data_IF_873884401346
#
_entry.id   IF_873884401346
#
_cell.length_a   1.000
_cell.length_b   1.000
_cell.length_c   1.000
_cell.angle_alpha   90.00
_cell.angle_beta   90.00
_cell.angle_gamma   90.00
#
_symmetry.space_group_name_H-M   'P 1'
#
loop_
_entity.id
_entity.type
_entity.pdbx_description
1 polymer ?
#
# COMPACT_ATOMS: atom_id res chain seq x y z
N UNK A 1 45.84 14.52 -18.91
CA UNK A 1 45.99 13.53 -18.45
C UNK A 1 46.82 12.55 -17.80
N UNK A 2 46.21 12.44 -16.54
CA UNK A 2 46.54 11.67 -15.39
C UNK A 2 46.32 10.01 -15.20
N UNK A 3 47.00 9.31 -14.98
CA UNK A 3 47.10 7.66 -14.78
C UNK A 3 46.58 7.64 -14.05
N UNK A 4 45.96 6.35 -13.49
CA UNK A 4 45.28 5.82 -12.21
C UNK A 4 46.54 4.26 -11.94
N UNK A 5 46.68 4.44 -10.58
CA UNK A 5 47.50 2.77 -10.79
C UNK A 5 46.17 2.30 -9.69
N UNK A 6 46.55 0.64 -10.31
CA UNK A 6 45.75 -0.57 -9.88
C UNK A 6 45.73 -0.47 -8.45
N UNK A 7 44.79 -1.41 -8.20
CA UNK A 7 45.12 -2.80 -6.97
C UNK A 7 46.28 -3.61 -7.09
N UNK A 8 46.75 -3.95 -5.76
CA UNK A 8 47.42 -4.57 -5.36
C UNK A 8 47.33 -5.15 -4.08
N UNK A 9 47.65 -6.05 -3.04
CA UNK A 9 47.26 -7.03 -3.08
C UNK A 9 47.22 -8.00 -1.63
N UNK A 10 46.14 -9.06 -1.38
CA UNK A 10 45.87 -9.63 -0.75
C UNK A 10 46.71 -10.63 -0.06
N UNK A 11 47.23 -10.02 1.08
CA UNK A 11 48.06 -10.89 2.33
C UNK A 11 47.34 -11.41 3.04
N UNK A 12 47.01 -13.10 3.21
CA UNK A 12 46.85 -13.80 4.38
C UNK A 12 48.18 -14.36 5.03
N UNK A 13 48.00 -13.95 6.42
CA UNK A 13 48.27 -14.56 7.45
C UNK A 13 48.28 -14.73 9.00
N UNK A 14 47.66 -15.52 9.08
CA UNK A 14 46.88 -15.90 10.56
C UNK A 14 48.03 -15.48 11.86
N UNK A 15 46.54 -15.16 13.10
CA UNK A 15 47.15 -14.82 14.22
C UNK A 15 45.75 -15.53 15.40
N UNK A 16 46.57 -15.86 15.86
CA UNK A 16 44.69 -16.82 16.33
C UNK A 16 44.95 -16.12 17.77
N UNK A 17 43.38 -16.97 18.53
CA UNK A 17 43.07 -16.47 19.77
C UNK A 17 42.90 -15.33 20.62
N UNK A 18 41.59 -14.83 20.87
CA UNK A 18 41.07 -14.89 22.28
C UNK A 18 39.76 -15.08 22.31
N UNK A 19 38.85 -16.27 22.78
CA UNK A 19 37.64 -16.68 23.07
C UNK A 19 37.17 -15.87 24.26
N UNK A 20 35.93 -14.65 24.53
CA UNK A 20 35.29 -14.64 25.58
C UNK A 20 33.99 -14.77 25.18
N UNK A 21 33.22 -15.79 25.41
CA UNK A 21 31.98 -16.10 25.12
C UNK A 21 31.38 -15.09 26.66
N UNK A 22 29.96 -14.31 26.46
CA UNK A 22 29.07 -13.73 27.25
C UNK A 22 28.02 -13.65 26.62
N UNK A 23 26.97 -14.68 27.39
CA UNK A 23 25.66 -14.62 26.19
C UNK A 23 24.45 -14.00 26.40
N UNK A 24 23.76 -14.03 25.41
CA UNK A 24 22.81 -13.06 25.21
C UNK A 24 21.65 -13.79 25.61
N UNK A 25 20.43 -13.65 26.18
CA UNK A 25 19.50 -14.45 26.12
C UNK A 25 18.11 -14.79 24.96
N UNK A 26 17.98 -16.03 24.35
CA UNK A 26 17.12 -15.58 23.56
C UNK A 26 15.75 -15.51 23.77
N UNK A 27 14.73 -14.91 23.00
CA UNK A 27 13.94 -15.19 23.36
C UNK A 27 13.26 -15.14 21.51
N UNK A 28 12.45 -15.97 21.02
CA UNK A 28 11.82 -15.89 19.87
C UNK A 28 11.40 -15.01 18.89
N UNK A 29 10.84 -15.01 17.72
CA UNK A 29 11.35 -16.09 16.44
C UNK A 29 10.16 -15.94 15.63
N UNK A 30 10.30 -15.22 14.88
CA UNK A 30 9.44 -14.99 13.51
C UNK A 30 10.14 -14.77 12.54
N UNK A 31 10.97 -15.23 11.72
CA UNK A 31 12.18 -14.98 11.18
C UNK A 31 11.99 -15.70 9.44
N UNK A 32 11.15 -14.59 8.61
CA UNK A 32 10.68 -15.20 7.35
C UNK A 32 11.82 -15.45 6.63
N UNK A 33 11.97 -16.48 6.14
CA UNK A 33 13.24 -16.80 5.27
C UNK A 33 12.62 -16.87 3.57
N UNK A 34 13.57 -15.52 3.45
CA UNK A 34 13.33 -15.24 2.21
C UNK A 34 14.07 -16.01 1.44
N UNK A 35 13.98 -17.32 0.95
CA UNK A 35 14.61 -17.83 -0.37
C UNK A 35 14.89 -17.37 -1.66
N UNK A 36 15.17 -16.18 -2.13
CA UNK A 36 16.07 -16.10 -3.48
C UNK A 36 16.78 -16.95 -3.75
N UNK A 37 16.26 -18.04 -4.88
CA UNK A 37 16.59 -19.31 -5.72
C UNK A 37 17.14 -18.51 -6.84
N UNK A 38 17.95 -17.97 -7.57
CA UNK A 38 18.60 -17.72 -8.82
C UNK A 38 18.78 -18.84 -9.63
N UNK A 39 18.48 -19.08 -10.73
CA UNK A 39 19.18 -19.30 -11.66
C UNK A 39 18.26 -21.12 -12.52
N UNK A 40 17.22 -20.89 -12.73
CA UNK A 40 16.41 -21.82 -13.97
C UNK A 40 16.20 -21.42 -14.55
N UNK A 41 17.25 -22.16 -15.65
CA UNK A 41 17.02 -21.54 -17.65
C UNK A 41 15.70 -22.17 -18.01
N UNK A 42 15.04 -21.50 -18.66
CA UNK A 42 14.23 -22.09 -19.71
C UNK A 42 14.65 -23.39 -20.11
N UNK A 43 14.31 -24.34 -20.47
CA UNK A 43 14.41 -25.44 -21.68
C UNK A 43 13.44 -25.50 -22.49
N UNK A 44 13.45 -25.89 -23.91
CA UNK A 44 11.99 -25.87 -24.76
C UNK A 44 11.40 -27.36 -24.73
N UNK A 45 10.00 -27.32 -24.60
CA UNK A 45 9.23 -28.41 -24.24
C UNK A 45 8.99 -29.28 -25.78
N UNK A 46 9.89 -30.69 -25.80
CA UNK A 46 9.70 -31.17 -27.10
C UNK A 46 8.24 -31.67 -27.06
N UNK A 47 7.42 -31.25 -28.32
CA UNK A 47 6.57 -31.78 -29.37
C UNK A 47 6.20 -33.30 -28.88
N UNK A 48 4.99 -33.60 -28.51
CA UNK A 48 4.10 -34.86 -28.36
C UNK A 48 2.71 -34.91 -29.29
N UNK A 49 2.85 -35.38 -30.67
CA UNK A 49 1.72 -35.86 -31.18
C UNK A 49 0.94 -36.88 -30.58
N UNK A 50 -0.26 -36.45 -30.57
CA UNK A 50 -1.19 -37.86 -30.32
C UNK A 50 -2.51 -37.61 -30.69
N UNK A 51 -2.76 -38.63 -31.93
CA UNK A 51 -4.13 -38.29 -32.71
C UNK A 51 -5.24 -39.42 -32.24
N UNK A 52 -6.34 -38.41 -31.85
CA UNK A 52 -7.41 -38.90 -31.60
C UNK A 52 -8.39 -38.92 -32.05
N UNK A 53 -9.67 -39.94 -32.61
CA UNK A 53 -10.22 -40.45 -33.87
C UNK A 53 -11.04 -39.72 -33.51
N UNK A 54 -11.89 -39.17 -34.85
CA UNK A 54 -13.17 -38.89 -35.27
C UNK A 54 -14.31 -39.85 -34.88
N UNK A 55 -14.77 -39.44 -34.22
CA UNK A 55 -16.28 -39.98 -34.55
C UNK A 55 -17.46 -38.84 -34.56
N UNK A 56 -17.77 -39.23 -36.09
CA UNK A 56 -19.16 -38.59 -36.40
C UNK A 56 -20.13 -38.94 -36.07
N UNK A 57 -21.10 -38.68 -35.83
CA UNK A 57 -23.01 -38.61 -36.39
C UNK A 57 -23.53 -38.29 -34.92
N UNK A 58 -24.71 -37.29 -35.23
CA UNK A 58 -25.76 -36.73 -34.40
C UNK A 58 -25.99 -35.45 -35.11
N UNK A 59 -26.89 -35.63 -35.62
CA UNK A 59 -27.81 -34.52 -36.67
C UNK A 59 -29.16 -34.29 -35.30
N UNK A 60 -29.47 -33.05 -35.67
CA UNK A 60 -30.66 -32.71 -34.60
C UNK A 60 -30.58 -31.21 -34.61
N UNK A 61 -30.92 -30.01 -35.20
CA UNK A 61 -31.25 -28.95 -34.29
C UNK A 61 -32.39 -28.69 -34.90
N UNK A 62 -33.85 -28.35 -34.72
CA UNK A 62 -34.92 -28.15 -34.89
C UNK A 62 -34.70 -26.44 -34.68
N UNK A 63 -35.15 -26.04 -35.93
CA UNK A 63 -35.63 -24.76 -35.95
C UNK A 63 -36.59 -23.90 -35.82
N UNK A 64 -36.83 -22.85 -34.32
CA UNK A 64 -37.72 -22.38 -34.34
C UNK A 64 -38.06 -21.19 -34.63
N UNK A 65 -39.25 -21.20 -35.53
CA UNK A 65 -39.92 -20.11 -36.26
C UNK A 65 -41.08 -19.27 -35.41
N UNK A 66 -40.69 -17.89 -34.92
CA UNK A 66 -41.59 -17.01 -34.95
C UNK A 66 -41.27 -15.32 -35.25
N UNK A 67 -40.92 -14.75 -36.32
CA UNK A 67 -41.10 -13.47 -36.01
C UNK A 67 -42.33 -12.71 -35.36
N UNK A 68 -42.26 -11.89 -34.44
CA UNK A 68 -42.82 -10.63 -33.89
C UNK A 68 -42.31 -9.22 -34.96
N UNK A 69 -43.68 -8.81 -35.95
CA UNK A 69 -43.58 -8.06 -36.59
C UNK A 69 -44.05 -6.71 -35.27
N UNK A 70 -43.41 -5.40 -35.68
CA UNK A 70 -43.07 -4.32 -35.42
C UNK A 70 -41.86 -3.46 -34.38
N UNK A 71 -41.39 -3.12 -34.94
CA UNK A 71 -39.76 -2.13 -34.78
C UNK A 71 -40.34 -1.30 -35.32
N UNK A 72 -40.73 0.29 -35.21
CA UNK A 72 -40.84 1.17 -36.05
C UNK A 72 -39.69 2.10 -35.40
N UNK A 73 -38.80 2.34 -36.52
CA UNK A 73 -37.72 3.26 -36.07
C UNK A 73 -37.84 4.68 -35.98
N UNK A 74 -37.84 4.94 -34.69
CA UNK A 74 -37.44 6.51 -34.14
C UNK A 74 -36.70 7.00 -34.60
N UNK A 75 -36.10 7.58 -35.23
CA UNK A 75 -35.57 8.88 -35.95
C UNK A 75 -36.19 10.00 -34.80
N UNK A 76 -35.24 10.52 -33.90
CA UNK A 76 -34.72 11.43 -33.40
C UNK A 76 -33.40 11.72 -32.33
N UNK A 77 -32.55 12.03 -31.99
CA UNK A 77 -32.37 13.58 -32.34
C UNK A 77 -30.99 13.78 -32.19
N UNK A 78 -29.91 14.69 -32.17
CA UNK A 78 -28.66 15.04 -31.89
C UNK A 78 -28.89 15.56 -30.31
N UNK A 79 -28.39 15.27 -29.62
CA UNK A 79 -27.96 15.79 -27.82
C UNK A 79 -27.01 15.99 -28.06
N UNK A 80 -27.42 17.63 -28.02
CA UNK A 80 -25.81 18.67 -28.10
C UNK A 80 -25.01 18.39 -26.87
N UNK A 81 -24.40 18.51 -27.18
CA UNK A 81 -23.18 18.22 -25.91
C UNK A 81 -23.15 19.47 -24.69
N UNK A 82 -23.95 18.60 -24.06
CA UNK A 82 -24.28 19.26 -22.53
C UNK A 82 -22.79 20.20 -21.92
N UNK A 83 -22.95 21.62 -21.93
CA UNK A 83 -22.17 22.26 -21.62
C UNK A 83 -21.37 21.81 -20.15
N UNK A 84 -20.30 21.64 -20.11
CA UNK A 84 -19.99 20.75 -18.19
C UNK A 84 -19.71 21.93 -17.16
N UNK A 85 -20.94 21.81 -16.77
CA UNK A 85 -20.60 22.68 -15.68
C UNK A 85 -19.58 22.47 -14.67
N UNK A 86 -18.43 23.34 -14.69
CA UNK A 86 -17.65 22.99 -13.82
C UNK A 86 -17.91 22.99 -12.18
N UNK A 87 -17.92 21.72 -12.01
CA UNK A 87 -17.90 21.42 -10.31
C UNK A 87 -17.39 22.16 -9.35
N UNK A 88 -17.97 22.28 -8.42
CA UNK A 88 -16.92 22.96 -7.47
C UNK A 88 -15.79 22.18 -6.51
N UNK A 89 -14.93 23.11 -6.34
CA UNK A 89 -13.77 21.53 -6.28
C UNK A 89 -14.01 21.09 -4.98
N UNK A 90 -13.47 19.85 -5.02
CA UNK A 90 -14.25 18.95 -3.99
C UNK A 90 -12.70 18.42 -3.42
N UNK A 91 -13.17 18.40 -1.52
CA UNK A 91 -11.94 18.08 -0.92
C UNK A 91 -11.84 16.15 -0.79
N UNK A 92 -11.14 15.79 -1.56
CA UNK A 92 -10.49 14.01 -1.17
C UNK A 92 -9.50 13.88 -0.73
N UNK A 93 -9.80 12.58 0.33
CA UNK A 93 -9.00 12.20 1.01
C UNK A 93 -7.79 11.05 0.31
N UNK A 94 -6.32 11.67 0.31
CA UNK A 94 -5.67 10.29 -0.52
C UNK A 94 -5.78 9.24 0.30
N UNK A 95 -5.60 8.67 1.04
CA UNK A 95 -6.05 7.25 1.69
C UNK A 95 -7.53 7.09 1.81
N UNK A 96 -8.04 5.61 2.07
CA UNK A 96 -9.43 5.41 1.93
C UNK A 96 -9.68 5.50 3.99
N UNK A 97 -8.53 5.33 4.42
CA UNK A 97 -9.10 4.97 5.75
C UNK A 97 -8.56 6.63 6.60
N UNK A 98 -8.72 7.69 5.87
CA UNK A 98 -8.47 9.06 6.51
C UNK A 98 -10.07 9.61 5.81
N UNK A 99 -11.15 9.57 7.08
CA UNK A 99 -12.34 10.92 6.92
C UNK A 99 -11.87 12.05 7.28
N UNK A 100 -12.66 12.86 6.17
CA UNK A 100 -12.62 14.20 6.65
C UNK A 100 -13.98 15.04 6.94
N UNK A 101 -14.03 15.94 8.12
CA UNK A 101 -14.74 16.82 8.51
C UNK A 101 -15.37 17.65 7.74
N UNK A 102 -16.31 18.08 8.66
CA UNK A 102 -16.36 19.75 8.13
C UNK A 102 -15.31 20.88 8.25
N UNK A 103 -14.42 20.39 8.96
CA UNK A 103 -13.60 21.48 9.11
C UNK A 103 -12.20 20.43 9.50
N UNK A 104 -11.02 20.87 9.60
CA UNK A 104 -9.54 19.61 9.78
C UNK A 104 -9.58 19.24 11.17
N UNK A 105 -9.76 20.13 12.08
CA UNK A 105 -10.05 19.71 13.06
C UNK A 105 -10.77 18.29 13.72
N UNK A 106 -11.76 18.07 12.91
CA UNK A 106 -12.98 16.85 12.79
C UNK A 106 -12.42 15.61 12.33
N UNK A 107 -10.99 15.82 11.58
CA UNK A 107 -10.48 14.97 10.14
C UNK A 107 -9.83 13.76 11.05
N UNK A 108 -10.15 12.01 10.73
CA UNK A 108 -9.86 11.03 11.34
C UNK A 108 -9.66 10.17 10.62
N UNK A 109 -8.59 9.07 11.14
CA UNK A 109 -8.36 7.49 10.78
C UNK A 109 -9.44 6.93 10.92
N UNK A 110 -10.29 6.75 10.33
CA UNK A 110 -11.68 5.38 10.08
C UNK A 110 -10.34 3.90 10.40
N UNK A 111 -10.44 3.04 11.08
CA UNK A 111 -10.28 1.87 11.21
C UNK A 111 -11.23 0.72 11.33
N UNK A 112 -11.21 -0.57 11.26
CA UNK A 112 -12.29 -1.45 11.47
C UNK A 112 -12.33 -2.15 12.14
N UNK A 113 -12.83 -2.90 13.02
CA UNK A 113 -12.72 -3.31 14.54
C UNK A 113 -13.49 -4.87 13.97
N UNK A 114 -12.86 -5.71 14.27
CA UNK A 114 -13.81 -7.50 13.96
C UNK A 114 -14.49 -7.67 15.40
N UNK A 115 -15.74 -7.41 14.85
CA UNK A 115 -16.80 -8.12 15.89
C UNK A 115 -16.66 -9.66 16.48
N UNK A 116 -15.92 -10.41 16.02
CA UNK A 116 -15.69 -11.94 16.58
C UNK A 116 -14.38 -11.64 17.14
N UNK A 117 -13.18 -11.25 16.92
CA UNK A 117 -12.12 -11.68 17.75
C UNK A 117 -11.55 -10.41 18.20
N UNK A 118 -12.21 -8.89 18.17
CA UNK A 118 -11.79 -7.49 18.41
C UNK A 118 -10.52 -7.36 17.78
N UNK A 119 -9.57 -7.51 16.82
CA UNK A 119 -8.82 -7.24 16.35
C UNK A 119 -9.12 -6.14 15.24
N UNK A 120 -8.59 -4.79 15.81
CA UNK A 120 -8.24 -3.70 14.92
C UNK A 120 -7.64 -3.23 14.00
N UNK A 121 -7.88 -2.95 12.61
CA UNK A 121 -7.34 -2.31 11.89
C UNK A 121 -7.52 -1.08 11.44
N UNK A 122 -6.20 -0.19 10.72
CA UNK A 122 -6.66 0.67 9.69
C UNK A 122 -7.38 0.55 8.68
N UNK A 123 -8.49 1.14 8.50
CA UNK A 123 -9.32 1.28 7.19
C UNK A 123 -10.17 -0.28 7.26
N UNK A 124 -10.90 0.27 6.06
CA UNK A 124 -12.04 -0.85 6.01
C UNK A 124 -11.55 -2.40 5.29
N UNK A 125 -11.78 -3.18 5.65
CA UNK A 125 -11.84 -4.60 5.53
C UNK A 125 -13.02 -5.65 5.12
N UNK A 126 -12.61 -6.67 4.35
CA UNK A 126 -13.47 -7.37 4.21
C UNK A 126 -13.82 -8.95 4.78
N UNK A 127 -12.54 -9.26 5.55
CA UNK A 127 -11.65 -10.89 6.09
C UNK A 127 -10.74 -9.86 7.05
N UNK A 128 -11.03 -10.90 7.99
CA UNK A 128 -10.45 -10.56 9.59
C UNK A 128 -8.62 -11.76 9.57
N UNK A 129 -7.50 -11.18 9.47
CA UNK A 129 -6.49 -11.87 9.14
C UNK A 129 -5.88 -12.30 10.60
N UNK A 130 -6.58 -12.19 11.61
CA UNK A 130 -6.55 -13.06 12.98
C UNK A 130 -7.27 -14.28 13.12
N UNK A 131 -8.20 -14.44 12.68
CA UNK A 131 -9.66 -15.14 12.81
C UNK A 131 -9.93 -16.09 11.37
N UNK A 132 -9.70 -15.07 10.30
CA UNK A 132 -9.92 -15.89 9.39
C UNK A 132 -11.08 -15.83 8.42
N UNK A 133 -11.91 -15.29 9.45
CA UNK A 133 -13.25 -15.06 9.52
C UNK A 133 -13.68 -13.88 8.54
N UNK A 134 -14.63 -13.83 7.60
CA UNK A 134 -15.63 -12.80 6.88
C UNK A 134 -16.51 -11.75 7.61
N UNK A 135 -16.25 -11.75 9.12
CA UNK A 135 -17.58 -11.59 9.72
C UNK A 135 -17.70 -10.06 10.02
N UNK A 136 -18.44 -9.32 10.55
CA UNK A 136 -19.04 -8.08 10.42
C UNK A 136 -17.84 -7.37 10.76
N UNK A 137 -17.85 -6.57 10.71
CA UNK A 137 -16.75 -5.03 10.99
C UNK A 137 -17.24 -4.10 11.41
N UNK A 138 -16.99 -3.89 12.23
CA UNK A 138 -17.48 -2.32 13.07
C UNK A 138 -16.47 -1.18 12.74
N UNK A 139 -17.04 -0.35 12.66
CA UNK A 139 -16.00 1.11 11.92
C UNK A 139 -15.73 1.85 13.15
N UNK A 140 -14.69 2.47 13.78
CA UNK A 140 -13.74 2.66 14.86
C UNK A 140 -13.42 4.09 14.37
N UNK A 141 -13.38 5.16 15.28
CA UNK A 141 -12.46 6.39 15.06
C UNK A 141 -11.28 6.04 15.82
N UNK A 142 -9.94 6.17 15.31
CA UNK A 142 -8.97 5.82 15.96
C UNK A 142 -8.28 6.99 16.28
N UNK A 143 -7.67 6.82 17.45
CA UNK A 143 -6.95 8.09 17.85
C UNK A 143 -5.78 9.19 16.76
N UNK A 144 -5.87 10.12 17.43
CA UNK A 144 -4.75 10.97 16.32
C UNK A 144 -3.33 11.38 16.90
N UNK A 145 -3.18 10.65 18.49
CA UNK A 145 -2.17 10.61 18.96
C UNK A 145 -1.47 9.25 18.93
N UNK A 146 -0.11 9.10 19.02
CA UNK A 146 0.57 7.59 18.22
C UNK A 146 2.26 7.54 19.02
N UNK A 147 2.83 6.85 18.62
CA UNK A 147 4.19 6.71 18.77
C UNK A 147 4.70 6.19 17.86
N UNK A 148 5.68 7.21 17.63
CA UNK A 148 6.92 6.19 16.55
C UNK A 148 7.56 4.93 16.60
N UNK A 149 7.19 4.02 16.03
CA UNK A 149 7.66 2.77 16.15
C UNK A 149 9.02 2.25 15.27
N UNK A 150 8.98 2.63 14.18
CA UNK A 150 9.91 2.68 13.49
C UNK A 150 10.01 3.90 12.34
N UNK A 151 11.35 4.23 11.79
CA UNK A 151 11.34 5.47 10.88
C UNK A 151 12.57 5.39 10.21
N UNK A 152 12.27 6.24 9.09
CA UNK A 152 13.96 6.25 8.26
C UNK A 152 13.93 7.46 7.23
N UNK A 153 15.06 7.58 7.04
CA UNK A 153 15.42 9.38 6.36
C UNK A 153 15.37 9.03 4.73
N UNK A 154 14.27 9.26 4.32
CA UNK A 154 14.87 9.21 2.52
C UNK A 154 15.15 10.39 1.87
N UNK A 155 16.39 10.22 1.65
CA UNK A 155 17.19 11.27 0.55
C UNK A 155 17.20 11.30 -0.86
N UNK A 156 16.38 10.04 -1.06
CA UNK A 156 15.93 9.88 -2.72
C UNK A 156 14.71 9.47 -3.01
N UNK A 157 14.09 10.64 -3.77
CA UNK A 157 12.64 10.61 -4.07
C UNK A 157 12.42 10.69 -5.42
N UNK A 158 11.48 10.52 -5.82
CA UNK A 158 10.54 11.20 -7.50
C UNK A 158 10.56 12.80 -7.59
N UNK A 159 11.11 13.13 -8.50
CA UNK A 159 11.24 14.71 -8.83
C UNK A 159 10.09 15.87 -8.47
N UNK A 160 8.64 15.38 -8.10
CA UNK A 160 7.70 15.53 -7.52
C UNK A 160 8.10 15.85 -6.18
N UNK A 161 8.72 15.10 -5.33
CA UNK A 161 8.68 14.80 -3.93
C UNK A 161 9.95 15.49 -3.18
N UNK A 162 9.96 16.49 -2.41
CA UNK A 162 11.17 16.69 -1.92
C UNK A 162 11.57 15.80 -1.05
N UNK A 163 13.25 16.07 -1.30
CA UNK A 163 14.06 15.29 -0.21
C UNK A 163 14.88 16.15 0.29
N UNK A 164 15.63 15.50 1.72
CA UNK A 164 14.98 14.57 2.25
C UNK A 164 13.81 14.59 3.20
N UNK A 165 13.21 13.61 3.40
CA UNK A 165 12.14 13.15 4.48
C UNK A 165 11.90 12.66 5.10
N UNK A 166 11.52 12.76 6.34
CA UNK A 166 11.15 11.25 7.29
C UNK A 166 9.93 10.36 7.28
N UNK A 167 10.24 9.38 6.34
CA UNK A 167 8.78 8.23 6.88
C UNK A 167 9.07 7.80 8.16
N UNK A 168 7.57 7.47 8.37
CA UNK A 168 7.80 6.62 9.99
C UNK A 168 6.25 5.58 9.63
N UNK A 169 6.37 4.53 10.90
CA UNK A 169 5.39 3.64 11.46
C UNK A 169 5.05 4.55 12.72
N UNK A 170 3.68 4.96 13.03
CA UNK A 170 3.32 5.28 14.12
C UNK A 170 2.50 4.02 14.86
N UNK A 171 2.74 3.93 16.01
CA UNK A 171 1.74 2.77 16.83
C UNK A 171 0.66 3.58 17.46
N UNK A 172 -0.73 3.52 17.23
CA UNK A 172 -1.66 4.15 18.09
C UNK A 172 -2.06 3.21 18.82
N UNK A 173 -2.44 3.93 20.10
CA UNK A 173 -3.02 3.02 21.01
C UNK A 173 -4.11 2.33 21.11
N UNK A 174 -4.88 1.86 20.02
CA UNK A 174 -5.80 1.03 19.53
C UNK A 174 -5.25 -0.25 18.95
N UNK A 175 -3.91 -0.36 19.43
CA UNK A 175 -2.67 -1.02 18.51
C UNK A 175 -2.95 -1.93 17.10
N UNK A 176 -3.13 -0.02 16.63
CA UNK A 176 -3.05 -0.24 14.90
C UNK A 176 -1.51 0.32 14.41
N UNK A 177 -0.73 -0.05 13.33
CA UNK A 177 0.60 0.74 13.47
C UNK A 177 -0.13 1.50 11.66
N UNK A 178 0.16 2.94 11.34
CA UNK A 178 -0.28 3.22 10.08
C UNK A 178 1.20 3.97 9.68
N UNK A 179 1.37 3.84 8.46
CA UNK A 179 2.51 4.81 7.83
C UNK A 179 2.22 6.19 7.55
N UNK A 180 3.08 6.92 7.33
CA UNK A 180 2.98 8.30 7.50
C UNK A 180 4.38 8.66 7.53
N UNK A 181 4.60 10.41 6.70
CA UNK A 181 5.84 11.16 6.99
C UNK A 181 5.73 12.42 8.45
N UNK A 182 6.69 12.23 8.98
CA UNK A 182 6.71 13.45 10.14
C UNK A 182 7.35 14.49 9.63
N UNK A 183 6.82 15.98 10.50
CA UNK A 183 6.80 17.11 9.59
C UNK A 183 7.37 18.08 10.98
N UNK A 184 7.71 19.10 10.82
CA UNK A 184 8.19 20.33 11.82
C UNK A 184 9.43 19.07 12.65
N UNK A 185 10.39 18.74 11.91
CA UNK A 185 11.22 17.96 12.57
C UNK A 185 12.55 18.35 11.32
N UNK A 186 13.58 18.90 11.67
CA UNK A 186 14.75 18.90 10.80
C UNK A 186 15.43 17.17 10.39
N UNK A 187 15.14 16.75 8.69
CA UNK A 187 15.56 14.81 9.04
C UNK A 187 17.24 14.85 9.24
N UNK A 188 17.59 15.00 10.61
CA UNK A 188 18.62 13.96 10.94
C UNK A 188 18.37 13.21 11.72
N UNK A 189 19.24 12.39 11.88
CA UNK A 189 19.38 11.06 13.04
C UNK A 189 19.06 11.32 13.94
N UNK A 190 19.62 12.40 15.07
CA UNK A 190 19.84 13.52 16.55
C UNK A 190 18.50 13.38 16.67
N UNK A 191 17.17 14.06 15.85
CA UNK A 191 16.16 14.72 15.75
C UNK A 191 14.83 13.68 16.23
N UNK A 192 15.37 12.76 15.54
CA UNK A 192 14.53 11.66 15.55
C UNK A 192 14.46 10.38 16.60
N UNK A 193 13.45 9.85 17.44
CA UNK A 193 13.76 8.64 18.60
C UNK A 193 12.49 7.93 18.40
N UNK A 194 13.10 6.65 18.51
CA UNK A 194 11.77 5.88 18.83
C UNK A 194 11.08 6.04 20.00
N UNK A 195 9.99 5.19 19.99
CA UNK A 195 9.09 5.86 21.25
C UNK A 195 8.66 7.64 21.46
N UNK A 196 8.85 8.42 20.19
CA UNK A 196 8.82 9.63 20.61
C UNK A 196 7.36 9.70 20.32
N UNK A 197 6.57 10.26 21.20
CA UNK A 197 5.08 11.24 21.03
C UNK A 197 4.76 11.83 19.45
N UNK A 198 3.49 11.81 19.05
CA UNK A 198 3.22 12.34 17.82
C UNK A 198 2.07 12.64 17.85
N UNK A 199 1.62 13.61 17.03
CA UNK A 199 0.33 14.45 16.62
C UNK A 199 -0.53 13.90 15.20
N UNK A 200 -1.51 13.73 15.01
CA UNK A 200 -1.90 13.68 13.75
C UNK A 200 -2.40 15.41 13.58
N UNK A 201 -2.39 15.84 11.85
CA UNK A 201 -2.98 16.55 11.44
C UNK A 201 -3.37 15.92 10.06
N UNK A 202 -3.96 17.17 9.25
CA UNK A 202 -4.03 16.98 8.03
C UNK A 202 -3.76 18.16 7.22
N UNK A 203 -3.25 18.13 5.68
CA UNK A 203 -3.17 19.04 4.75
C UNK A 203 -3.00 18.70 3.62
N UNK A 204 -3.61 20.01 2.65
CA UNK A 204 -4.00 19.54 0.97
C UNK A 204 -2.00 19.21 0.58
N UNK A 205 -2.15 18.02 -0.37
CA UNK A 205 -0.71 17.70 -1.07
C UNK A 205 -0.64 18.12 -2.17
N UNK A 206 -1.94 17.84 -3.26
CA UNK A 206 -2.03 17.80 -4.65
C UNK A 206 -3.41 18.29 -4.74
N UNK A 207 -3.39 18.78 -6.10
CA UNK A 207 -4.95 19.27 -6.96
C UNK A 207 -5.36 18.46 -8.26
N UNK A 208 -6.18 18.16 -8.84
CA UNK A 208 -6.24 17.90 -10.14
C UNK A 208 -6.81 18.48 -10.97
N UNK A 209 -6.94 18.55 -12.63
CA UNK A 209 -7.00 19.33 -13.01
C UNK A 209 -8.44 19.86 -13.25
N UNK A 210 -9.51 19.31 -12.66
CA UNK A 210 -10.83 20.05 -12.00
C UNK A 210 -10.64 20.21 -11.05
N UNK A 211 -9.68 20.94 -10.06
CA UNK A 211 -9.55 21.84 -8.74
C UNK A 211 -9.81 20.92 -7.81
N UNK A 212 -10.14 20.03 -7.98
CA UNK A 212 -10.29 19.11 -6.18
C UNK A 212 -9.09 18.44 -5.67
N UNK A 213 -9.11 19.23 -4.53
CA UNK A 213 -8.04 19.16 -3.73
C UNK A 213 -8.01 17.71 -2.48
N UNK A 214 -6.37 17.26 -2.81
CA UNK A 214 -6.32 16.22 -2.54
C UNK A 214 -5.74 15.97 -0.59
N UNK A 215 -6.62 15.50 0.20
CA UNK A 215 -5.65 16.03 1.22
C UNK A 215 -4.92 14.22 1.87
N UNK A 216 -3.91 14.64 2.66
CA UNK A 216 -3.09 13.75 3.50
C UNK A 216 -3.14 14.08 4.79
N UNK A 217 -2.58 12.58 5.62
CA UNK A 217 -2.15 12.80 6.85
C UNK A 217 -1.30 12.94 7.02
N UNK A 218 -0.33 13.74 8.42
CA UNK A 218 0.66 13.88 8.51
C UNK A 218 1.07 13.67 9.75
N UNK A 219 2.12 13.55 10.81
CA UNK A 219 2.40 13.65 11.94
C UNK A 219 3.54 14.26 12.28
N UNK A 220 3.16 15.15 13.11
CA UNK A 220 4.32 15.98 14.23
C UNK A 220 4.26 15.75 15.57
N UNK A 221 5.49 15.93 15.89
CA UNK A 221 5.89 15.48 17.34
C UNK A 221 5.36 16.70 18.29
N UNK A 222 4.74 15.91 19.65
CA UNK A 222 4.53 16.77 20.69
C UNK A 222 5.34 17.39 21.79
#
# INVERSE_FOLDING_TARGET
MRVMPKATDFDATGGALSTHLFGLPAKGGSAYPFIYRAGQSLTPFPGGNTILPAIALGRGSPSSPNLRPGIRAIRKGGSSLAEATAAAPELRPLVPHLTLGATRDQDYLNGARCTNCKATYAGPRMYCSKCSGQGPFESVKLSKEGEVHVWTIIHQATPYVQAPYIAAIVDLPEGVSVNTNIVGVDPKPENMKFGMKVKMFTEKVSEDKEGNAYVAYRFQPV
#
